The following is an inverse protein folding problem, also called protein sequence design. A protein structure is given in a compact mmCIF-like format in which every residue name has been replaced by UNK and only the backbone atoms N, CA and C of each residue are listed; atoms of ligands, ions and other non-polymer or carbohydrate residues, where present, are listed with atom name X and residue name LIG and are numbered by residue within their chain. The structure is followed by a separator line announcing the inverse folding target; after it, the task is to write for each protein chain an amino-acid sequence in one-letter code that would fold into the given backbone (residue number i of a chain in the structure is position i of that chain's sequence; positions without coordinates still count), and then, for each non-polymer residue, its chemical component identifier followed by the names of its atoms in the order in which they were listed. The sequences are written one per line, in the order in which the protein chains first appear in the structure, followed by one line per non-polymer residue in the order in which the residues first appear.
data_IF_997150848223
#
_entry.id   IF_997150848223
#
_cell.length_a   1.000
_cell.length_b   1.000
_cell.length_c   1.000
_cell.angle_alpha   90.00
_cell.angle_beta   90.00
_cell.angle_gamma   90.00
#
_symmetry.space_group_name_H-M   'P 1'
#
loop_
_entity.id
_entity.type
_entity.pdbx_description
1 polymer ?
#
# COMPACT_ATOMS: atom_id res chain seq x y z
N UNK A 1 28.01 -30.68 1.78
CA UNK A 1 28.83 -29.25 2.16
C UNK A 1 28.02 -28.35 1.98
N UNK A 2 27.14 -27.17 2.58
CA UNK A 2 27.17 -26.15 2.63
C UNK A 2 24.99 -26.43 2.48
N UNK A 3 24.36 -25.95 4.06
CA UNK A 3 23.26 -25.53 4.06
C UNK A 3 22.93 -24.46 3.56
N UNK A 4 21.98 -24.85 2.65
CA UNK A 4 21.05 -23.46 2.32
C UNK A 4 20.62 -22.79 3.44
N UNK A 5 21.46 -21.67 3.82
CA UNK A 5 20.71 -20.40 4.52
C UNK A 5 19.74 -19.83 4.06
N UNK A 6 18.78 -20.12 4.75
CA UNK A 6 17.40 -19.51 4.02
C UNK A 6 17.88 -18.15 4.70
N UNK A 7 17.91 -17.11 3.74
CA UNK A 7 18.52 -15.85 4.37
C UNK A 7 16.80 -15.10 4.55
N UNK A 8 16.30 -14.86 5.30
CA UNK A 8 15.31 -14.08 6.21
C UNK A 8 15.12 -13.09 5.23
N UNK A 9 14.17 -12.76 4.47
CA UNK A 9 14.18 -11.49 3.22
C UNK A 9 13.52 -10.95 4.31
N UNK A 10 14.13 -9.57 4.42
CA UNK A 10 13.67 -8.42 5.37
C UNK A 10 12.35 -8.00 4.31
N UNK A 11 11.58 -7.95 4.76
CA UNK A 11 10.04 -7.28 4.12
C UNK A 11 9.67 -6.45 4.67
N UNK A 12 8.81 -5.05 3.80
CA UNK A 12 8.62 -3.86 4.56
C UNK A 12 6.82 -4.18 4.20
N UNK A 13 5.58 -3.88 4.99
CA UNK A 13 4.61 -3.95 4.71
C UNK A 13 4.25 -2.51 4.88
N UNK A 14 3.10 -2.60 3.34
CA UNK A 14 2.17 -0.59 3.49
C UNK A 14 1.05 -1.24 3.32
N UNK A 15 0.39 -0.30 3.82
CA UNK A 15 -1.46 -0.56 4.20
C UNK A 15 -2.00 0.24 3.40
N UNK A 16 -3.53 -0.28 3.11
CA UNK A 16 -4.51 0.25 2.19
C UNK A 16 -5.84 0.19 3.14
N UNK A 17 -6.34 1.53 3.06
CA UNK A 17 -7.55 1.29 3.33
C UNK A 17 -8.23 1.19 2.14
N UNK A 18 -9.04 0.15 1.43
CA UNK A 18 -9.92 0.00 0.17
C UNK A 18 -10.98 1.03 0.69
N UNK A 19 -11.23 1.66 -0.77
CA UNK A 19 -12.55 2.56 -1.06
C UNK A 19 -14.02 1.18 -0.44
N UNK A 20 -14.83 2.15 -0.25
CA UNK A 20 -16.38 0.53 -0.20
C UNK A 20 -16.21 -0.13 -1.23
N UNK A 21 -16.45 -1.37 -1.10
CA UNK A 21 -16.48 -2.66 -2.00
C UNK A 21 -15.63 -2.54 -3.20
N UNK A 22 -13.96 -2.38 -2.58
CA UNK A 22 -12.92 -2.45 -3.67
C UNK A 22 -12.21 -3.27 -2.90
N UNK A 23 -12.49 -3.60 -1.61
CA UNK A 23 -11.60 -4.31 -1.07
C UNK A 23 -10.90 -5.71 -1.41
N UNK A 24 -12.21 -6.77 -1.78
CA UNK A 24 -11.66 -7.70 -2.35
C UNK A 24 -11.30 -7.96 -4.11
N UNK A 25 -11.90 -6.54 -4.64
CA UNK A 25 -11.27 -6.66 -6.10
C UNK A 25 -10.03 -6.66 -6.13
N UNK A 26 -9.69 -5.27 -5.28
CA UNK A 26 -8.07 -5.10 -4.87
C UNK A 26 -7.06 -6.49 -4.56
N UNK A 27 -7.70 -6.89 -3.67
CA UNK A 27 -7.30 -8.40 -3.00
C UNK A 27 -7.23 -9.58 -4.35
N UNK A 28 -7.84 -9.82 -5.05
CA UNK A 28 -8.46 -10.60 -6.49
C UNK A 28 -7.52 -10.43 -7.90
N UNK A 29 -7.38 -8.93 -8.11
CA UNK A 29 -7.79 -8.56 -9.35
C UNK A 29 -6.11 -7.60 -9.41
N UNK A 30 -5.66 -7.39 -7.83
CA UNK A 30 -4.74 -6.28 -7.55
C UNK A 30 -5.26 -4.94 -8.00
N UNK A 31 -3.97 -4.04 -8.64
CA UNK A 31 -4.07 -2.66 -9.14
C UNK A 31 -4.27 -2.72 -10.54
N UNK A 32 -5.35 -2.04 -11.12
CA UNK A 32 -5.46 -1.49 -12.72
C UNK A 32 -5.55 -0.04 -12.71
N UNK A 33 -4.69 0.35 -13.26
CA UNK A 33 -5.42 1.59 -14.02
C UNK A 33 -6.46 2.45 -14.21
N UNK A 34 -7.49 1.09 -14.33
CA UNK A 34 -9.01 1.57 -14.77
C UNK A 34 -9.67 1.17 -13.08
N UNK A 35 -8.84 1.24 -12.41
CA UNK A 35 -9.81 1.02 -10.96
C UNK A 35 -8.78 2.98 -10.39
N UNK A 36 -8.03 3.24 -10.81
CA UNK A 36 -7.34 4.79 -10.48
C UNK A 36 -7.49 6.28 -11.45
N UNK A 37 -8.64 6.11 -12.24
CA UNK A 37 -8.94 7.17 -13.12
C UNK A 37 -8.10 8.74 -12.90
N UNK A 38 -7.74 9.34 -13.52
CA UNK A 38 -7.23 10.54 -13.82
C UNK A 38 -8.28 11.68 -13.05
N UNK A 39 -9.47 11.56 -12.23
CA UNK A 39 -10.29 12.04 -12.12
C UNK A 39 -10.94 12.13 -10.61
N UNK A 40 -11.83 12.77 -9.86
CA UNK A 40 -12.16 12.66 -8.60
C UNK A 40 -12.60 11.34 -8.25
N UNK A 41 -12.39 10.40 -6.90
CA UNK A 41 -11.45 11.41 -6.14
C UNK A 41 -9.85 10.95 -6.59
N UNK A 42 -9.18 10.26 -7.54
CA UNK A 42 -8.22 10.37 -8.03
C UNK A 42 -7.42 11.10 -8.66
N UNK A 43 -7.28 12.37 -8.75
CA UNK A 43 -6.86 13.01 -9.38
C UNK A 43 -5.76 13.56 -10.06
N UNK A 44 -4.76 12.58 -9.77
CA UNK A 44 -3.66 11.78 -9.67
C UNK A 44 -3.69 10.39 -10.46
N UNK A 45 -4.27 9.55 -10.72
CA UNK A 45 -4.65 8.65 -10.85
C UNK A 45 -3.36 7.83 -9.48
N UNK A 46 -2.97 8.41 -8.69
CA UNK A 46 -1.81 7.51 -7.92
C UNK A 46 -3.09 6.66 -6.76
N UNK A 47 -2.38 5.33 -6.15
CA UNK A 47 -3.04 4.87 -5.25
C UNK A 47 -2.36 4.83 -3.85
N UNK A 48 -2.78 5.31 -2.97
CA UNK A 48 -1.89 5.72 -1.47
C UNK A 48 -2.52 5.11 -0.64
N UNK A 49 -0.99 4.90 0.04
CA UNK A 49 -0.95 3.61 1.49
C UNK A 49 -0.45 4.03 2.14
N UNK A 50 -0.58 3.79 3.52
CA UNK A 50 0.10 4.46 4.92
C UNK A 50 1.60 3.96 4.54
N UNK A 51 2.61 4.13 5.25
CA UNK A 51 4.15 4.00 5.24
C UNK A 51 4.24 2.65 5.63
N UNK A 52 5.44 2.64 5.78
CA UNK A 52 5.85 1.59 5.96
C UNK A 52 5.94 0.99 7.76
N UNK A 53 5.31 0.08 8.03
CA UNK A 53 5.09 -0.56 8.83
C UNK A 53 4.19 0.47 10.15
N UNK A 54 3.73 1.05 9.46
CA UNK A 54 2.73 1.98 10.19
C UNK A 54 1.41 2.28 9.43
N UNK A 55 0.22 1.84 9.82
CA UNK A 55 -1.05 1.02 9.94
C UNK A 55 -2.29 2.65 9.95
N UNK A 56 -1.63 3.06 10.67
CA UNK A 56 -2.24 4.13 11.32
C UNK A 56 -3.27 5.40 10.22
N UNK A 57 -2.74 5.09 9.18
CA UNK A 57 -3.18 6.21 7.93
C UNK A 57 -4.49 5.03 7.69
N UNK A 58 -4.52 3.94 7.31
CA UNK A 58 -5.10 2.66 6.84
C UNK A 58 -6.13 3.11 8.13
N UNK A 59 -6.23 2.62 8.97
CA UNK A 59 -7.24 2.28 9.95
C UNK A 59 -7.95 3.92 9.95
N UNK A 60 -7.58 4.94 9.67
CA UNK A 60 -7.93 6.41 10.26
C UNK A 60 -9.05 5.98 9.37
N UNK A 61 -8.90 6.30 7.52
CA UNK A 61 -9.83 6.35 6.58
C UNK A 61 -10.66 4.46 6.53
N UNK A 62 -10.11 3.58 7.10
CA UNK A 62 -11.38 2.28 7.32
C UNK A 62 -12.30 2.90 8.43
N UNK A 63 -12.22 3.60 9.06
CA UNK A 63 -13.47 3.82 9.94
C UNK A 63 -14.73 4.23 9.07
N UNK A 64 -14.32 5.09 7.90
CA UNK A 64 -15.48 5.22 6.82
C UNK A 64 -15.79 4.31 5.81
N UNK A 65 -14.34 3.80 5.29
CA UNK A 65 -14.53 3.27 3.83
C UNK A 65 -14.95 1.81 4.33
N UNK A 66 -14.53 0.88 5.69
CA UNK A 66 -15.15 -0.15 6.30
C UNK A 66 -14.90 -1.25 5.21
N UNK A 67 -13.70 -1.32 5.04
CA UNK A 67 -13.86 -2.96 3.45
C UNK A 67 -12.52 -3.12 4.31
N UNK A 68 -12.09 -2.69 5.68
CA UNK A 68 -11.43 -3.83 5.90
C UNK A 68 -9.63 -2.82 5.21
N UNK A 69 -8.64 -3.73 5.57
CA UNK A 69 -6.82 -2.95 5.34
C UNK A 69 -6.32 -3.64 5.01
N UNK A 70 -5.67 -3.72 3.30
CA UNK A 70 -5.13 -4.31 2.74
C UNK A 70 -3.76 -4.23 2.62
N UNK A 71 -2.96 -5.24 3.09
CA UNK A 71 -1.64 -5.32 3.97
C UNK A 71 -1.18 -5.41 2.44
N UNK A 72 0.47 -5.24 2.39
CA UNK A 72 1.19 -5.43 1.10
C UNK A 72 3.14 -5.54 1.53
N UNK A 73 3.06 -7.51 1.61
CA UNK A 73 4.53 -7.56 2.22
C UNK A 73 5.47 -6.96 0.93
N UNK A 74 6.61 -6.54 0.80
CA UNK A 74 7.10 -6.17 -0.08
C UNK A 74 8.65 -6.20 -0.05
N UNK A 75 9.26 -6.96 -0.42
CA UNK A 75 11.04 -7.00 -0.32
C UNK A 75 11.63 -5.73 -0.12
N UNK A 76 11.86 -5.75 0.95
CA UNK A 76 12.90 -4.61 1.76
C UNK A 76 14.08 -3.65 0.01
N UNK A 77 15.02 -4.74 -0.77
CA UNK A 77 15.63 -4.15 -1.57
C UNK A 77 14.52 -3.59 -2.45
N UNK A 78 13.21 -4.31 -2.92
CA UNK A 78 12.71 -3.22 -3.29
C UNK A 78 11.21 -2.45 -3.09
N UNK A 79 11.35 -2.70 -2.15
CA UNK A 79 10.63 -1.50 -1.35
C UNK A 79 11.47 -0.05 -1.47
N UNK A 80 12.78 -0.11 -1.00
CA UNK A 80 13.95 0.77 -1.13
C UNK A 80 14.23 1.50 -2.60
N UNK A 81 13.85 0.79 -3.57
CA UNK A 81 14.25 0.96 -4.64
C UNK A 81 13.43 1.90 -5.18
N UNK A 82 11.76 1.05 -5.41
CA UNK A 82 11.06 1.60 -6.19
C UNK A 82 9.86 2.40 -5.10
N UNK A 83 9.61 2.47 -3.96
CA UNK A 83 8.55 3.11 -3.08
C UNK A 83 8.62 4.09 -2.17
N UNK A 84 10.30 3.58 -1.67
CA UNK A 84 10.55 4.47 -0.12
C UNK A 84 11.24 6.33 -0.93
N UNK A 85 11.16 6.16 -2.29
CA UNK A 85 11.40 7.67 -3.05
C UNK A 85 10.26 8.50 -2.91
N UNK A 86 8.82 7.91 -2.73
CA UNK A 86 7.66 8.19 -3.22
C UNK A 86 6.67 8.57 -1.55
N UNK A 87 7.62 7.98 -0.53
CA UNK A 87 7.11 8.44 0.72
C UNK A 87 7.27 10.08 0.81
N UNK A 88 6.03 10.29 1.38
CA UNK A 88 5.86 11.64 1.37
C UNK A 88 5.33 12.36 3.23
N UNK A 89 5.22 12.92 3.85
CA UNK A 89 5.04 13.34 4.87
C UNK A 89 3.29 12.97 5.07
N UNK A 90 2.56 12.82 5.65
CA UNK A 90 1.15 12.75 5.57
C UNK A 90 0.45 13.94 6.77
N UNK A 91 0.33 15.03 5.70
CA UNK A 91 0.29 16.32 6.35
C UNK A 91 -0.92 16.54 7.10
N UNK A 92 -1.62 15.59 8.35
CA UNK A 92 -3.03 15.96 8.62
C UNK A 92 -2.49 17.33 9.55
N UNK A 93 -3.11 18.47 9.90
CA UNK A 93 -3.16 19.04 10.96
C UNK A 93 -3.15 18.58 12.44
N UNK A 94 -2.98 17.51 12.74
CA UNK A 94 -3.32 16.05 14.30
C UNK A 94 -2.15 16.36 14.64
N UNK A 95 -1.07 17.12 14.15
CA UNK A 95 0.87 16.74 15.14
C UNK A 95 1.18 15.45 14.74
N UNK A 96 0.42 14.34 14.34
CA UNK A 96 1.23 13.59 14.11
C UNK A 96 2.09 12.97 13.01
N UNK A 97 3.50 12.49 13.10
CA UNK A 97 4.29 12.23 12.13
C UNK A 97 4.10 10.94 12.20
N UNK A 98 3.36 10.92 10.32
CA UNK A 98 3.12 9.89 9.75
C UNK A 98 3.49 10.02 8.35
N UNK A 99 4.02 8.63 7.68
CA UNK A 99 3.85 8.64 6.27
C UNK A 99 3.06 7.98 5.44
N UNK A 100 2.93 8.50 3.85
CA UNK A 100 2.17 7.88 3.41
C UNK A 100 3.18 7.68 1.90
N UNK A 101 2.76 6.68 1.01
CA UNK A 101 3.33 6.21 0.03
C UNK A 101 2.69 6.19 -1.30
N UNK A 102 2.60 7.57 -2.07
CA UNK A 102 2.07 7.87 -3.05
C UNK A 102 1.89 6.94 -4.84
N UNK A 103 1.65 6.02 -5.23
CA UNK A 103 2.16 4.56 -5.99
C UNK A 103 1.29 5.45 -6.99
N UNK A 104 1.97 5.74 -8.17
CA UNK A 104 1.70 6.13 -9.28
C UNK A 104 1.49 4.66 -10.21
N UNK A 105 0.16 4.72 -11.18
CA UNK A 105 -0.07 3.57 -11.95
C UNK A 105 1.33 2.80 -13.04
N UNK A 106 1.86 3.45 -13.20
CA UNK A 106 3.18 2.47 -13.87
C UNK A 106 3.96 1.97 -13.03
N UNK A 107 3.64 1.97 -11.34
CA UNK A 107 4.68 1.10 -10.85
C UNK A 107 3.60 0.08 -10.42
N UNK A 108 2.55 0.25 -10.85
CA UNK A 108 1.34 -1.22 -10.51
C UNK A 108 1.89 -2.54 -11.34
N UNK A 109 2.07 -2.70 -12.15
CA UNK A 109 2.88 -3.92 -12.39
C UNK A 109 4.09 -4.40 -11.46
N UNK A 110 4.75 -3.88 -10.84
CA UNK A 110 5.51 -4.36 -9.80
C UNK A 110 5.13 -4.10 -8.73
N UNK A 111 3.97 -3.49 -7.96
CA UNK A 111 3.27 -3.55 -6.80
C UNK A 111 2.11 -4.60 -6.62
N UNK A 112 1.86 -5.11 -8.01
CA UNK A 112 1.17 -6.78 -7.92
C UNK A 112 1.99 -7.66 -8.06
N UNK A 113 3.45 -7.83 -8.30
CA UNK A 113 4.01 -8.95 -7.80
C UNK A 113 4.16 -9.85 -6.30
N UNK A 114 3.48 -8.59 -5.61
CA UNK A 114 3.31 -9.13 -4.15
C UNK A 114 2.58 -9.48 -3.64
N UNK A 115 2.51 -10.06 -2.67
CA UNK A 115 1.41 -11.42 -1.50
C UNK A 115 0.55 -10.02 -1.30
N UNK A 116 -0.43 -9.72 -0.90
CA UNK A 116 -1.30 -8.97 -0.24
C UNK A 116 -2.62 -9.97 0.59
N UNK A 117 -2.66 -8.80 1.63
CA UNK A 117 -4.18 -9.90 2.73
C UNK A 117 -4.86 -8.72 2.48
N UNK A 118 -6.49 -9.32 2.80
CA UNK A 118 -7.27 -8.17 2.77
C UNK A 118 -7.66 -8.45 4.79
N UNK A 119 -7.28 -8.04 5.45
CA UNK A 119 -7.37 -8.30 7.30
C UNK A 119 -9.05 -7.23 7.47
N UNK A 120 -9.66 -7.78 8.12
CA UNK A 120 -11.00 -7.12 8.84
C UNK A 120 -10.22 -5.87 9.92
N UNK A 121 -10.64 -4.78 10.17
CA UNK A 121 -10.57 -4.04 11.15
C UNK A 121 -10.21 -4.47 12.65
#
# INVERSE_FOLDING_TARGET
MLSERSKSTQTITIYKAPQKGKGQKLLEEGFQPIDFPYDPPYLDGSCYFAGANDRSIAEEFNQSYKDGILEIEIDREIYDRYFKPLENRYDEKDNRERIEVVIPQKLFPILNQFPRVLKPR
#
